data_IF_141261821945
#
_entry.id   IF_141261821945
#
_cell.length_a   1.000
_cell.length_b   1.000
_cell.length_c   1.000
_cell.angle_alpha   90.00
_cell.angle_beta   90.00
_cell.angle_gamma   90.00
#
_symmetry.space_group_name_H-M   'P 1'
#
loop_
_entity.id
_entity.type
_entity.pdbx_description
1 polymer ?
#
# COMPACT_ATOMS: atom_id res chain seq x y z
N UNK A 1 -9.66 -15.22 21.21
CA UNK A 1 -8.68 -14.23 20.81
C UNK A 1 -9.68 -13.12 20.36
N UNK A 2 -9.65 -12.18 20.44
CA UNK A 2 -10.50 -10.57 20.05
C UNK A 2 -10.72 -10.41 18.68
N UNK A 3 -11.23 -10.94 17.52
CA UNK A 3 -10.73 -10.76 16.40
C UNK A 3 -11.59 -9.23 16.20
N UNK A 4 -12.14 -8.80 16.91
CA UNK A 4 -12.63 -7.47 16.53
C UNK A 4 -10.93 -6.46 16.54
N UNK A 5 -10.25 -6.68 17.86
CA UNK A 5 -9.22 -6.25 17.69
C UNK A 5 -7.89 -6.10 16.86
N UNK A 6 -7.79 -7.73 16.05
CA UNK A 6 -7.40 -8.15 15.00
C UNK A 6 -7.70 -7.51 14.34
N UNK A 7 -8.64 -7.42 13.71
CA UNK A 7 -9.31 -6.75 12.31
C UNK A 7 -9.75 -5.38 12.57
N UNK A 8 -9.73 -4.53 13.37
CA UNK A 8 -9.36 -3.03 13.86
C UNK A 8 -7.72 -2.87 13.60
N UNK A 9 -7.07 -3.68 13.82
CA UNK A 9 -5.41 -3.40 13.96
C UNK A 9 -5.55 -3.58 12.07
N UNK A 10 -5.79 -4.61 11.67
CA UNK A 10 -5.08 -4.71 9.92
C UNK A 10 -6.23 -3.78 9.47
N UNK A 11 -7.35 -3.30 9.61
CA UNK A 11 -7.67 -1.98 8.71
C UNK A 11 -7.27 -0.38 9.18
N UNK A 12 -6.19 -0.77 10.16
CA UNK A 12 -5.75 0.61 10.33
C UNK A 12 -4.44 0.96 9.73
N UNK A 13 -3.94 -0.57 9.68
CA UNK A 13 -2.60 -0.88 8.77
C UNK A 13 -3.33 -0.38 7.61
N UNK A 14 -3.98 -1.07 6.72
CA UNK A 14 -4.42 -1.06 5.39
C UNK A 14 -4.49 0.46 5.14
N UNK A 15 -5.57 1.59 5.82
CA UNK A 15 -5.69 2.88 6.29
C UNK A 15 -4.08 3.83 5.64
N UNK A 16 -3.24 3.07 6.88
CA UNK A 16 -1.81 3.72 6.45
C UNK A 16 -1.01 3.52 5.33
N UNK A 17 -1.62 1.68 4.53
CA UNK A 17 -0.49 1.57 3.71
C UNK A 17 -1.02 2.88 2.61
N UNK A 18 -2.38 2.94 2.23
CA UNK A 18 -3.13 3.48 1.20
C UNK A 18 -2.70 5.23 1.13
N UNK A 19 -2.69 5.42 2.74
CA UNK A 19 -1.84 6.93 2.28
C UNK A 19 -0.37 7.15 2.13
N UNK A 20 -0.03 6.07 2.77
CA UNK A 20 1.79 5.75 1.73
C UNK A 20 1.65 5.82 0.42
N UNK A 21 0.67 4.93 0.07
CA UNK A 21 1.02 5.20 -1.84
C UNK A 21 0.51 5.98 -2.28
N UNK A 22 -0.25 7.07 -1.68
CA UNK A 22 -1.14 8.28 -2.05
C UNK A 22 -0.16 9.23 -2.28
N UNK A 23 0.84 9.39 -0.61
CA UNK A 23 2.13 10.06 -0.74
C UNK A 23 3.82 9.70 -1.82
N UNK A 24 3.57 8.44 -2.04
CA UNK A 24 4.42 8.12 -2.95
C UNK A 24 4.25 8.55 -4.71
N UNK A 25 2.74 8.47 -4.72
CA UNK A 25 2.59 8.89 -6.18
C UNK A 25 1.86 9.98 -6.47
N UNK A 26 1.94 11.32 -5.23
CA UNK A 26 2.09 12.62 -4.89
C UNK A 26 3.60 13.00 -5.41
N UNK A 27 4.68 12.34 -4.56
CA UNK A 27 6.24 12.68 -4.72
C UNK A 27 6.54 12.54 -6.19
N UNK A 28 6.50 11.30 -6.54
CA UNK A 28 6.71 10.91 -8.04
C UNK A 28 6.24 11.79 -9.16
N UNK A 29 5.11 12.10 -8.95
CA UNK A 29 4.19 12.93 -9.74
C UNK A 29 4.88 14.84 -9.74
N UNK A 30 5.10 14.98 -8.56
CA UNK A 30 6.03 16.44 -8.08
C UNK A 30 7.06 16.09 -9.28
N UNK A 31 8.08 14.73 -9.09
CA UNK A 31 9.08 14.66 -9.76
C UNK A 31 9.13 14.33 -11.26
N UNK A 32 8.03 14.58 -11.49
CA UNK A 32 7.72 14.34 -13.24
C UNK A 32 7.24 15.97 -13.69
N UNK A 33 6.95 16.47 -12.94
CA UNK A 33 6.76 17.91 -13.29
C UNK A 33 7.74 18.44 -12.92
N UNK A 34 8.88 18.22 -12.01
CA UNK A 34 9.98 19.04 -12.61
C UNK A 34 10.61 18.58 -13.58
N UNK A 35 10.86 16.82 -13.57
CA UNK A 35 12.21 16.30 -14.69
C UNK A 35 11.09 17.54 -16.09
N UNK A 36 10.54 17.65 -16.54
CA UNK A 36 9.11 18.33 -17.56
C UNK A 36 10.10 20.42 -17.70
N UNK A 37 9.76 20.37 -16.18
CA UNK A 37 10.94 21.58 -16.55
C UNK A 37 12.13 21.80 -16.79
N UNK A 38 12.93 20.87 -16.33
CA UNK A 38 14.16 20.42 -16.64
C UNK A 38 14.32 20.42 -18.23
N UNK A 39 13.60 19.44 -18.63
CA UNK A 39 13.73 19.02 -20.31
C UNK A 39 13.79 20.41 -20.85
N UNK A 40 12.53 21.29 -20.51
CA UNK A 40 12.52 22.65 -21.13
C UNK A 40 13.91 23.83 -20.56
N UNK A 41 14.42 23.29 -19.57
CA UNK A 41 15.11 24.06 -19.71
C UNK A 41 16.65 23.76 -20.08
N UNK A 42 17.02 22.35 -20.42
CA UNK A 42 17.49 21.85 -21.27
C UNK A 42 17.79 22.55 -23.01
N UNK A 43 16.44 21.93 -23.14
CA UNK A 43 16.11 23.08 -24.51
C UNK A 43 16.60 24.35 -24.84
N UNK A 44 16.52 24.99 -23.56
CA UNK A 44 17.01 26.68 -23.92
C UNK A 44 18.28 26.82 -24.07
N UNK A 45 18.96 25.93 -22.61
CA UNK A 45 20.44 25.95 -22.30
C UNK A 45 21.02 25.55 -23.33
N UNK A 46 20.46 24.46 -23.97
CA UNK A 46 21.35 23.52 -24.89
C UNK A 46 22.48 22.27 -23.90
N UNK A 47 21.52 21.82 -22.83
CA UNK A 47 22.81 21.29 -21.98
C UNK A 47 22.35 20.21 -21.38
N UNK A 48 23.21 18.86 -22.44
CA UNK A 48 22.90 17.61 -22.40
C UNK A 48 22.55 17.23 -21.46
N UNK A 49 23.23 17.57 -20.06
CA UNK A 49 23.02 17.03 -18.31
C UNK A 49 22.24 16.99 -17.87
N UNK A 50 21.15 18.71 -18.14
CA UNK A 50 19.70 18.56 -17.58
C UNK A 50 18.69 17.95 -18.56
N UNK A 51 19.25 17.45 -19.97
CA UNK A 51 18.24 16.35 -20.62
C UNK A 51 18.59 14.97 -20.42
N UNK A 52 19.54 14.48 -19.50
CA UNK A 52 19.81 13.48 -19.06
C UNK A 52 19.23 13.10 -18.08
N UNK A 53 19.51 14.18 -16.99
CA UNK A 53 18.58 14.05 -15.73
C UNK A 53 17.13 14.02 -15.92
N UNK A 54 16.70 15.16 -16.65
CA UNK A 54 15.47 14.81 -17.30
C UNK A 54 14.43 13.59 -17.35
N UNK A 55 15.43 13.04 -18.37
CA UNK A 55 15.12 11.46 -18.85
C UNK A 55 15.08 10.70 -17.49
N UNK A 56 16.08 10.89 -16.74
CA UNK A 56 15.97 9.99 -16.00
C UNK A 56 15.42 10.41 -14.66
N UNK A 57 14.93 11.11 -14.14
CA UNK A 57 14.10 11.75 -13.42
C UNK A 57 12.85 11.34 -14.00
N UNK A 58 11.87 11.31 -14.85
CA UNK A 58 11.25 10.83 -15.21
C UNK A 58 10.89 9.66 -15.38
N UNK A 59 12.27 8.58 -15.97
CA UNK A 59 11.53 7.24 -16.21
C UNK A 59 12.15 6.74 -14.70
N UNK A 60 12.49 7.14 -13.52
CA UNK A 60 12.45 7.17 -11.98
C UNK A 60 11.22 6.82 -11.72
N UNK A 61 10.19 8.26 -11.65
CA UNK A 61 9.09 8.19 -11.22
C UNK A 61 8.45 7.23 -11.64
N UNK A 62 8.04 7.46 -13.57
CA UNK A 62 7.06 6.29 -13.64
C UNK A 62 7.40 5.03 -13.42
N UNK A 63 8.25 4.80 -13.07
CA UNK A 63 8.79 2.96 -12.20
C UNK A 63 8.05 3.01 -10.72
N UNK A 64 8.91 4.31 -10.05
CA UNK A 64 8.15 4.62 -8.62
C UNK A 64 6.84 4.06 -8.64
N UNK A 65 6.14 5.01 -9.67
CA UNK A 65 4.46 4.86 -9.56
C UNK A 65 3.99 3.12 -9.99
N UNK A 66 4.86 3.24 -11.08
CA UNK A 66 4.12 1.75 -11.58
C UNK A 66 4.65 0.62 -10.08
N UNK A 67 5.64 1.10 -9.61
CA UNK A 67 5.77 -0.35 -8.04
C UNK A 67 4.99 -0.20 -7.18
N UNK A 68 4.33 1.10 -7.20
CA UNK A 68 3.54 0.65 -6.61
C UNK A 68 2.18 0.38 -6.45
N UNK A 69 1.59 0.43 -8.06
CA UNK A 69 0.19 -0.08 -8.97
C UNK A 69 0.41 -1.36 -8.76
N UNK A 70 1.57 -1.78 -8.95
CA UNK A 70 1.96 -3.66 -9.53
C UNK A 70 2.24 -4.28 -8.23
N UNK A 71 2.72 -3.78 -7.20
CA UNK A 71 3.20 -4.29 -6.05
C UNK A 71 4.21 -4.45 -5.56
N UNK A 72 5.18 -4.20 -6.84
CA UNK A 72 6.77 -4.96 -7.12
C UNK A 72 7.79 -4.03 -6.08
N UNK A 73 8.53 -4.49 -5.56
CA UNK A 73 9.66 -4.36 -4.82
C UNK A 73 10.81 -3.97 -5.86
N UNK A 74 10.99 -5.09 -6.95
CA UNK A 74 11.91 -4.96 -8.01
C UNK A 74 11.95 -3.23 -8.80
N UNK A 75 10.86 -3.25 -9.29
CA UNK A 75 10.17 -2.25 -9.54
C UNK A 75 10.56 -0.70 -8.78
N UNK A 76 10.48 -0.85 -7.90
CA UNK A 76 10.96 0.27 -6.48
C UNK A 76 12.65 0.24 -6.54
N UNK A 77 12.94 -1.21 -6.50
CA UNK A 77 14.51 -1.03 -6.34
C UNK A 77 14.94 -0.19 -7.74
N UNK A 78 14.65 -0.37 -8.68
CA UNK A 78 15.18 0.07 -10.42
C UNK A 78 14.91 1.80 -10.46
N UNK A 79 13.52 1.94 -9.61
CA UNK A 79 13.35 3.29 -9.49
C UNK A 79 14.59 4.25 -8.92
N UNK A 80 14.27 3.61 -7.69
CA UNK A 80 15.45 3.98 -6.58
C UNK A 80 17.06 4.28 -7.53
N UNK A 81 17.59 3.30 -8.11
CA UNK A 81 18.47 3.35 -8.88
C UNK A 81 18.81 4.19 -9.70
N UNK A 82 17.35 4.71 -10.83
CA UNK A 82 17.14 5.52 -11.81
C UNK A 82 17.55 6.83 -10.99
N UNK A 83 16.78 7.30 -10.30
CA UNK A 83 16.91 8.67 -9.45
C UNK A 83 17.97 8.89 -8.64
N UNK A 84 18.82 7.53 -8.51
CA UNK A 84 20.58 8.30 -7.40
C UNK A 84 21.24 8.02 -8.95
N UNK A 85 21.20 7.41 -9.85
CA UNK A 85 21.89 8.21 -10.95
C UNK A 85 21.18 9.49 -11.42
N UNK A 86 20.59 10.24 -11.64
CA UNK A 86 19.92 11.40 -12.11
C UNK A 86 20.45 12.35 -10.85
N UNK A 87 20.43 12.30 -9.67
CA UNK A 87 21.17 12.92 -8.46
C UNK A 87 22.56 13.01 -9.02
N UNK A 88 23.30 12.12 -8.85
CA UNK A 88 24.87 11.77 -9.75
C UNK A 88 24.86 12.67 -10.43
N UNK A 89 24.17 12.91 -11.61
CA UNK A 89 24.75 13.63 -12.54
C UNK A 89 24.63 14.95 -12.37
N UNK A 90 23.33 15.28 -11.63
CA UNK A 90 23.12 16.74 -11.21
C UNK A 90 24.31 17.51 -10.23
N UNK A 91 24.91 16.42 -9.46
CA UNK A 91 26.01 16.57 -8.56
C UNK A 91 26.84 16.99 -9.16
N UNK A 92 27.57 16.20 -10.28
CA UNK A 92 28.48 16.28 -11.10
C UNK A 92 28.73 17.48 -11.65
N UNK A 93 27.54 17.79 -12.09
CA UNK A 93 27.41 19.26 -13.06
C UNK A 93 27.60 20.27 -12.14
N UNK A 94 26.44 20.53 -11.22
CA UNK A 94 26.56 21.65 -10.64
C UNK A 94 27.13 22.18 -9.42
N UNK A 95 27.74 20.83 -8.94
CA UNK A 95 28.64 20.52 -7.68
C UNK A 95 27.50 19.74 -6.80
N UNK A 96 28.09 20.12 -5.16
CA UNK A 96 27.79 19.67 -4.26
C UNK A 96 26.23 20.42 -3.33
N UNK A 97 25.18 20.53 -3.68
CA UNK A 97 23.93 21.16 -3.29
C UNK A 97 23.31 21.06 -2.44
N UNK A 98 22.33 21.45 -1.61
CA UNK A 98 21.59 21.17 -0.34
C UNK A 98 20.67 20.94 -1.04
N UNK A 99 20.08 21.72 -2.14
CA UNK A 99 18.58 20.26 -2.56
C UNK A 99 19.34 19.05 -3.20
N UNK A 100 20.52 18.92 -3.75
CA UNK A 100 20.70 17.96 -4.27
C UNK A 100 20.31 16.66 -2.88
N UNK A 101 21.45 16.91 -1.68
CA UNK A 101 21.08 15.76 -0.61
C UNK A 101 19.59 15.93 -0.08
N UNK A 102 18.93 17.18 -0.04
CA UNK A 102 17.52 17.08 0.25
C UNK A 102 16.69 16.20 -0.56
N UNK A 103 17.17 16.25 -2.10
CA UNK A 103 16.41 15.03 -2.93
C UNK A 103 16.92 13.84 -2.67
N UNK A 104 18.07 13.53 -2.50
CA UNK A 104 18.24 12.18 -1.98
C UNK A 104 17.78 11.51 -0.15
N UNK A 105 18.05 12.09 0.52
CA UNK A 105 17.33 12.33 1.86
C UNK A 105 15.33 11.79 1.41
N UNK A 106 14.76 12.80 0.60
CA UNK A 106 13.70 12.51 0.60
C UNK A 106 13.29 11.17 -0.61
N UNK A 107 13.58 11.24 -1.94
CA UNK A 107 13.30 9.69 -2.15
C UNK A 107 14.10 8.44 -1.76
N UNK A 108 15.22 8.74 -1.11
CA UNK A 108 15.61 7.31 -0.62
C UNK A 108 14.62 7.13 0.58
N UNK A 109 14.14 8.31 1.69
CA UNK A 109 12.99 7.54 2.49
C UNK A 109 11.98 6.97 1.84
N UNK A 110 11.18 7.34 1.05
CA UNK A 110 10.17 7.00 -0.26
C UNK A 110 10.27 5.50 -0.74
N UNK A 111 11.84 5.36 -0.83
CA UNK A 111 11.95 4.19 -1.58
C UNK A 111 11.71 3.29 -0.43
N UNK A 112 12.59 3.32 0.30
CA UNK A 112 12.62 2.50 1.76
C UNK A 112 10.92 2.30 2.27
N UNK A 113 10.41 3.16 2.30
CA UNK A 113 8.67 3.23 2.63
C UNK A 113 8.03 2.48 1.81
N UNK A 114 8.12 2.52 0.26
CA UNK A 114 7.41 1.63 -0.97
C UNK A 114 7.81 0.09 -0.08
N UNK A 115 8.64 -0.07 -0.23
CA UNK A 115 9.30 -1.47 -0.12
C UNK A 115 8.86 -1.77 0.87
N UNK A 116 8.56 -1.16 2.47
CA UNK A 116 8.23 -1.73 3.14
C UNK A 116 6.66 -1.99 2.93
N UNK A 117 6.18 -0.92 2.80
CA UNK A 117 4.58 -0.51 2.27
C UNK A 117 4.31 -1.98 1.78
N UNK A 118 5.33 -2.06 0.52
CA UNK A 118 4.44 -3.57 -0.74
C UNK A 118 4.46 -4.93 0.86
N UNK A 119 5.70 -4.89 1.19
CA UNK A 119 6.05 -6.53 2.23
C UNK A 119 4.28 -5.98 3.09
N UNK A 120 3.72 -4.93 3.30
CA UNK A 120 3.62 -4.93 4.78
C UNK A 120 1.89 -5.25 4.27
N UNK A 121 1.66 -4.68 2.80
CA UNK A 121 0.39 -4.79 1.91
C UNK A 121 0.27 -6.19 1.80
N UNK A 122 1.20 -6.79 1.45
CA UNK A 122 1.24 -8.63 1.08
C UNK A 122 0.91 -9.50 2.46
N UNK A 123 1.88 -8.96 3.58
CA UNK A 123 1.13 -9.62 5.04
C UNK A 123 -0.10 -9.34 4.97
N UNK A 124 -0.74 -8.20 4.82
CA UNK A 124 -2.60 -8.25 4.95
C UNK A 124 -2.96 -8.82 3.88
N UNK A 125 -2.72 -9.09 2.78
CA UNK A 125 -3.75 -9.79 1.90
C UNK A 125 -3.94 -11.23 2.23
N UNK A 126 -3.16 -12.30 3.39
CA UNK A 126 -2.71 -13.12 3.95
C UNK A 126 -3.70 -13.08 5.00
N UNK A 127 -4.39 -12.02 5.53
CA UNK A 127 -4.98 -12.23 6.37
C UNK A 127 -6.50 -12.14 6.97
N UNK A 128 -7.20 -12.53 7.39
CA UNK A 128 -8.26 -12.78 7.13
C UNK A 128 -9.31 -11.72 7.24
N UNK A 129 -10.61 -11.56 6.22
CA UNK A 129 -11.10 -10.47 5.94
C UNK A 129 -10.60 -9.34 5.08
N UNK A 130 -9.49 -9.24 4.53
CA UNK A 130 -9.26 -8.47 3.31
C UNK A 130 -9.75 -8.42 2.56
N UNK A 131 -9.87 -7.73 1.85
CA UNK A 131 -8.66 -5.89 1.98
C UNK A 131 -9.93 -5.27 2.83
N UNK A 132 -10.98 -5.44 3.61
CA UNK A 132 -12.11 -4.41 4.53
C UNK A 132 -11.59 -4.51 5.84
N UNK A 133 -11.52 -5.58 5.90
CA UNK A 133 -11.25 -6.65 7.62
C UNK A 133 -12.44 -5.85 8.46
N UNK A 134 -14.02 -6.62 7.92
CA UNK A 134 -15.32 -6.17 8.35
C UNK A 134 -15.57 -6.99 9.20
N UNK A 135 -15.44 -7.10 10.55
CA UNK A 135 -15.87 -8.42 11.44
C UNK A 135 -17.29 -8.80 11.29
N UNK A 136 -18.15 -7.69 10.99
CA UNK A 136 -19.39 -8.29 10.72
C UNK A 136 -19.90 -9.38 9.51
N UNK A 137 -19.29 -9.03 8.46
CA UNK A 137 -18.91 -10.17 7.09
C UNK A 137 -18.20 -11.44 7.68
N UNK A 138 -17.80 -11.37 8.36
CA UNK A 138 -16.94 -12.84 9.31
C UNK A 138 -18.35 -13.37 10.19
N UNK A 139 -19.14 -12.50 10.84
CA UNK A 139 -20.10 -12.95 11.98
C UNK A 139 -20.95 -14.05 11.10
N UNK A 140 -21.43 -12.84 9.70
CA UNK A 140 -22.13 -13.74 8.78
C UNK A 140 -21.41 -15.19 8.14
N UNK A 141 -20.61 -15.14 7.55
CA UNK A 141 -19.98 -16.56 7.61
C UNK A 141 -19.62 -17.37 7.86
N UNK A 142 -19.70 -17.22 9.62
CA UNK A 142 -19.33 -17.65 10.78
C UNK A 142 -20.84 -18.27 11.00
N UNK A 143 -21.72 -17.64 10.83
CA UNK A 143 -23.35 -18.00 11.17
C UNK A 143 -24.01 -19.17 9.88
N UNK A 144 -23.43 -18.17 9.35
CA UNK A 144 -24.22 -19.22 7.48
C UNK A 144 -22.85 -21.03 7.73
N UNK A 145 -21.75 -20.67 8.09
CA UNK A 145 -21.05 -22.00 8.03
C UNK A 145 -21.92 -23.02 9.31
N UNK A 146 -21.60 -22.64 10.25
CA UNK A 146 -22.52 -22.89 11.68
C UNK A 146 -23.95 -23.51 10.93
N UNK A 147 -24.86 -22.93 10.24
CA UNK A 147 -26.42 -23.45 10.21
C UNK A 147 -26.21 -24.76 8.86
N UNK A 148 -24.92 -24.63 8.02
CA UNK A 148 -24.41 -25.54 7.36
C UNK A 148 -24.05 -26.75 7.88
N UNK A 149 -23.99 -26.69 9.10
CA UNK A 149 -22.95 -27.83 9.76
C UNK A 149 -23.92 -28.77 10.92
N UNK A 150 -24.89 -27.65 11.72
CA UNK A 150 -26.13 -27.91 12.45
C UNK A 150 -26.89 -28.94 11.53
N UNK A 151 -27.48 -30.23 11.19
CA UNK A 151 -27.97 -30.62 10.87
C UNK A 151 -29.19 -29.69 11.15
N UNK A 152 -30.65 -29.44 10.48
CA UNK A 152 -31.83 -29.08 10.68
C UNK A 152 -32.60 -29.72 11.32
N UNK A 153 -32.37 -31.07 11.44
CA UNK A 153 -33.20 -31.94 12.46
C UNK A 153 -32.53 -31.79 14.25
N UNK A 154 -30.87 -31.76 14.06
CA UNK A 154 -30.55 -31.45 15.22
C UNK A 154 -30.97 -29.88 16.64
N UNK A 155 -31.31 -28.71 15.25
CA UNK A 155 -32.27 -27.38 15.68
C UNK A 155 -33.19 -27.41 15.96
N UNK A 156 -34.03 -28.22 14.83
CA UNK A 156 -35.79 -28.71 15.48
C UNK A 156 -35.73 -29.22 16.73
N UNK A 157 -35.04 -30.42 17.23
CA UNK A 157 -34.38 -30.97 18.32
C UNK A 157 -34.49 -30.19 19.59
N UNK A 158 -33.29 -29.56 19.23
CA UNK A 158 -33.28 -28.74 20.62
C UNK A 158 -34.26 -27.57 20.89
N UNK A 159 -34.95 -26.30 19.65
CA UNK A 159 -36.34 -26.01 19.65
C UNK A 159 -37.30 -26.85 20.68
N UNK A 160 -37.78 -27.77 19.71
CA UNK A 160 -38.82 -28.80 20.45
C UNK A 160 -38.33 -29.07 21.76
N UNK A 161 -36.85 -29.31 22.80
CA UNK A 161 -36.67 -29.79 23.97
C UNK A 161 -36.95 -28.44 24.65
N UNK A 162 -36.84 -27.00 24.21
CA UNK A 162 -36.43 -25.96 24.74
C UNK A 162 -37.98 -25.38 25.43
N UNK A 163 -38.79 -25.46 24.10
CA UNK A 163 -40.39 -25.51 24.24
C UNK A 163 -40.83 -26.44 25.45
N UNK A 164 -40.81 -27.34 25.51
CA UNK A 164 -41.06 -28.26 26.32
C UNK A 164 -40.35 -28.02 27.77
N UNK A 165 -39.38 -28.01 27.99
CA UNK A 165 -38.49 -27.20 29.11
C UNK A 165 -39.56 -25.86 29.67
N UNK A 166 -40.02 -25.07 28.95
CA UNK A 166 -40.41 -24.37 29.37
C UNK A 166 -41.98 -24.44 29.79
N UNK A 167 -42.65 -25.43 29.40
CA UNK A 167 -44.36 -25.80 29.71
C UNK A 167 -44.11 -26.16 30.81
N UNK A 168 -43.31 -27.05 31.10
CA UNK A 168 -43.04 -27.89 32.47
C UNK A 168 -42.39 -26.99 33.73
N UNK A 169 -42.21 -25.86 33.33
CA UNK A 169 -42.05 -24.79 34.43
C UNK A 169 -43.48 -23.98 34.57
N UNK A 170 -44.32 -24.08 33.70
CA UNK A 170 -45.50 -23.32 34.27
C UNK A 170 -46.59 -24.08 34.38
N UNK A 171 -46.89 -25.26 35.23
CA UNK A 171 -47.40 -25.89 35.58
C UNK A 171 -47.06 -26.38 37.01
#
# INVERSE_FOLDING_TARGET
MDFEEEYKQNRTAMKKCKKTETYIFIIFAANIAFAIWMMIAALIAWNIWFLTAAILGAAGSVLGILSVRKRDSALAIAAAVIIIAEIGIMFFFDGISVLGFAEVAVFGYFVVTNIMNIKKYRWLEQQDGFPNFEPRLKEYDMDRAQRNIKDPYAQKMEDMNKNNTHEMQEL
#
